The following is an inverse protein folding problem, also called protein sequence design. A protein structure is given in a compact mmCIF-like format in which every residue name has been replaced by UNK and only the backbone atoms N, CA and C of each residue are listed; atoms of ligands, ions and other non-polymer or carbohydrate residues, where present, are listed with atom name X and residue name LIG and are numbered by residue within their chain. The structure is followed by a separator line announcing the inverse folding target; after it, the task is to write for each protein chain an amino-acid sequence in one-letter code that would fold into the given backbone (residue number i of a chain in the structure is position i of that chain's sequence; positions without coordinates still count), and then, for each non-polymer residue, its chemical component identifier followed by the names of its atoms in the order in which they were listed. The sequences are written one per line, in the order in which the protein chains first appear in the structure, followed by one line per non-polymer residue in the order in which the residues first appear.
data_IF_205657578366
#
_entry.id   IF_205657578366
#
_cell.length_a   1.000
_cell.length_b   1.000
_cell.length_c   1.000
_cell.angle_alpha   90.00
_cell.angle_beta   90.00
_cell.angle_gamma   90.00
#
_symmetry.space_group_name_H-M   'P 1'
#
loop_
_entity.id
_entity.type
_entity.pdbx_description
1 polymer ?
#
# COMPACT_ATOMS: atom_id res chain seq x y z
N UNK A 1 -14.65 -29.09 -24.10
CA UNK A 1 -13.58 -28.46 -24.97
C UNK A 1 -12.41 -28.14 -23.74
N UNK A 2 -11.45 -28.17 -24.00
CA UNK A 2 -10.51 -28.06 -23.10
C UNK A 2 -10.10 -26.51 -23.45
N UNK A 3 -9.91 -26.16 -22.01
CA UNK A 3 -10.04 -24.30 -21.35
C UNK A 3 -8.49 -24.19 -22.09
N UNK A 4 -8.85 -23.34 -23.05
CA UNK A 4 -6.92 -22.76 -23.88
C UNK A 4 -6.70 -20.94 -22.67
N UNK A 5 -5.88 -21.64 -22.57
CA UNK A 5 -5.02 -20.36 -21.53
C UNK A 5 -4.97 -20.60 -20.20
N UNK A 6 -3.97 -21.41 -19.25
CA UNK A 6 -3.13 -21.08 -17.95
C UNK A 6 -2.18 -20.77 -18.27
N UNK A 7 -1.53 -19.86 -19.17
CA UNK A 7 -0.25 -18.54 -18.87
C UNK A 7 -0.57 -18.25 -17.39
N UNK A 8 -0.18 -18.12 -16.36
CA UNK A 8 -0.38 -18.47 -15.49
C UNK A 8 -1.24 -16.38 -15.02
N UNK A 9 -2.64 -16.15 -15.02
CA UNK A 9 -2.89 -15.56 -14.32
C UNK A 9 -2.03 -14.91 -12.98
N UNK A 10 -1.62 -13.43 -12.85
CA UNK A 10 -1.13 -13.20 -11.73
C UNK A 10 -2.37 -11.60 -11.31
N UNK A 11 -1.80 -11.63 -9.95
CA UNK A 11 -2.68 -10.12 -9.71
C UNK A 11 -1.68 -8.81 -9.85
N UNK A 12 -1.78 -7.96 -9.86
CA UNK A 12 -0.91 -7.14 -10.04
C UNK A 12 -1.44 -6.23 -8.83
N UNK A 13 -0.49 -5.79 -7.88
CA UNK A 13 -0.94 -5.02 -6.41
C UNK A 13 0.00 -3.59 -7.14
N UNK A 14 -0.77 -2.11 -7.27
CA UNK A 14 -0.15 -0.74 -7.17
C UNK A 14 -0.69 0.05 -6.00
N UNK A 15 0.46 0.06 -4.63
CA UNK A 15 0.58 0.08 -3.62
C UNK A 15 1.68 0.91 -2.69
N UNK A 16 1.33 1.01 -1.85
CA UNK A 16 2.46 1.53 -0.47
C UNK A 16 2.71 -0.18 -0.22
N UNK A 17 4.21 0.55 0.11
CA UNK A 17 5.42 -0.32 0.85
C UNK A 17 6.10 1.04 2.12
N UNK A 18 6.50 0.37 3.08
CA UNK A 18 7.16 1.77 4.16
C UNK A 18 8.02 0.20 5.14
N UNK A 19 8.53 0.91 5.85
CA UNK A 19 9.25 0.47 6.84
C UNK A 19 8.42 1.10 8.30
N UNK A 20 7.73 0.27 9.05
CA UNK A 20 7.32 0.56 10.23
C UNK A 20 8.26 0.56 11.72
N UNK A 21 8.10 1.62 12.00
CA UNK A 21 9.53 1.49 13.37
C UNK A 21 8.45 1.87 14.23
N UNK A 22 8.39 0.87 15.35
CA UNK A 22 7.34 0.89 16.28
C UNK A 22 8.57 1.26 18.08
N UNK A 23 7.88 2.49 18.30
CA UNK A 23 8.47 2.37 19.93
C UNK A 23 7.29 2.37 21.08
N UNK A 24 7.86 1.42 21.48
CA UNK A 24 6.73 1.02 23.04
C UNK A 24 7.91 1.36 24.15
N UNK A 25 6.95 2.22 25.01
CA UNK A 25 7.79 2.73 25.93
C UNK A 25 7.52 1.74 27.49
N UNK A 26 8.41 1.69 28.76
CA UNK A 26 8.09 0.31 29.62
C UNK A 26 7.41 1.51 30.43
N UNK A 27 7.20 3.00 30.89
CA UNK A 27 6.84 3.19 31.83
C UNK A 27 5.54 4.59 30.95
N UNK A 28 5.29 5.30 31.96
CA UNK A 28 4.22 6.75 30.76
C UNK A 28 5.23 7.91 30.35
N UNK A 29 4.87 7.69 28.96
CA UNK A 29 5.51 9.06 28.50
C UNK A 29 5.78 10.13 29.46
N UNK A 30 7.10 10.97 29.27
CA UNK A 30 7.86 11.67 29.93
C UNK A 30 8.18 12.78 28.80
N UNK A 31 7.22 13.81 27.93
CA UNK A 31 7.45 14.79 27.06
C UNK A 31 9.26 15.46 26.85
N UNK A 32 9.39 15.44 25.66
CA UNK A 32 10.92 16.48 25.91
C UNK A 32 12.42 15.50 26.64
N UNK A 33 12.30 14.11 26.97
CA UNK A 33 12.86 13.12 27.32
C UNK A 33 13.40 12.11 27.11
N UNK A 34 14.27 11.38 27.17
CA UNK A 34 14.25 10.44 26.31
C UNK A 34 13.39 8.93 27.57
N UNK A 35 12.61 7.71 26.65
CA UNK A 35 11.84 7.12 27.35
C UNK A 35 12.20 6.18 27.27
N UNK A 36 12.49 5.14 28.00
CA UNK A 36 12.93 3.61 27.81
C UNK A 36 11.92 2.86 27.66
N UNK A 37 11.88 2.03 26.56
CA UNK A 37 11.08 0.96 25.85
C UNK A 37 11.66 0.03 24.77
N UNK A 38 11.23 0.22 24.33
CA UNK A 38 12.04 -1.33 23.03
C UNK A 38 10.93 -0.41 21.92
N UNK A 39 11.70 -1.20 20.92
CA UNK A 39 11.56 -0.33 19.40
C UNK A 39 11.43 -1.52 18.72
N UNK A 40 10.73 -2.02 17.60
CA UNK A 40 9.92 -3.02 16.74
C UNK A 40 10.66 -2.57 15.10
N UNK A 41 10.94 -2.73 14.31
CA UNK A 41 11.49 -2.27 13.05
C UNK A 41 10.28 -3.34 11.95
N UNK A 42 9.33 -3.74 11.08
CA UNK A 42 8.75 -4.36 10.14
C UNK A 42 8.93 -3.82 8.67
N UNK A 43 8.96 -4.73 7.56
CA UNK A 43 8.48 -3.99 6.51
C UNK A 43 6.94 -3.93 6.18
N UNK A 44 6.55 -2.83 6.20
CA UNK A 44 4.90 -2.93 6.14
C UNK A 44 4.69 -2.46 4.77
N UNK A 45 3.20 -1.73 4.80
CA UNK A 45 2.45 -0.87 3.74
C UNK A 45 1.95 -1.82 3.31
N UNK A 46 0.73 -0.99 3.17
CA UNK A 46 -0.78 -1.61 3.12
C UNK A 46 -0.76 -2.67 1.36
N UNK A 47 0.08 -2.10 0.41
CA UNK A 47 0.36 -2.61 -1.02
C UNK A 47 0.82 -4.16 -1.11
N UNK A 48 1.90 -3.84 -0.13
CA UNK A 48 3.24 -5.16 0.38
C UNK A 48 2.36 -6.14 1.22
N UNK A 49 1.86 -5.55 1.67
CA UNK A 49 0.60 -6.35 3.06
C UNK A 49 -0.07 -7.58 2.33
N UNK A 50 -0.90 -6.78 1.39
CA UNK A 50 -1.59 -7.22 0.47
C UNK A 50 -1.10 -8.35 -0.44
N UNK A 51 -0.05 -7.81 -1.27
CA UNK A 51 0.96 -9.03 -1.86
C UNK A 51 1.39 -9.97 -1.11
N UNK A 52 1.91 -9.66 0.06
CA UNK A 52 2.45 -10.90 0.58
C UNK A 52 1.74 -12.12 1.18
N UNK A 53 0.14 -11.47 1.21
CA UNK A 53 -0.57 -12.53 1.82
C UNK A 53 -1.40 -13.38 0.56
N UNK A 54 -1.45 -12.67 -0.64
CA UNK A 54 -1.76 -13.06 -1.73
C UNK A 54 -0.60 -14.22 -2.29
N UNK A 55 0.10 -13.88 -1.61
CA UNK A 55 1.81 -15.08 -2.06
C UNK A 55 2.05 -16.13 -1.34
N UNK A 56 1.50 -15.69 0.14
CA UNK A 56 0.91 -16.64 1.19
C UNK A 56 -0.02 -17.96 0.98
N UNK A 57 -1.32 -17.59 0.34
CA UNK A 57 -2.17 -18.37 -0.15
C UNK A 57 -2.21 -18.91 -1.50
N UNK A 58 -0.90 -18.94 -1.94
CA UNK A 58 -0.33 -19.32 -3.16
C UNK A 58 -0.59 -18.69 -4.71
N UNK A 59 -1.02 -17.61 -4.58
CA UNK A 59 -1.76 -16.59 -5.55
C UNK A 59 -0.74 -16.04 -6.20
N UNK A 60 -0.13 -16.00 -7.48
CA UNK A 60 0.99 -15.36 -8.02
C UNK A 60 0.75 -13.98 -8.02
N UNK A 61 1.57 -13.15 -7.55
CA UNK A 61 1.33 -11.86 -7.12
C UNK A 61 2.54 -10.94 -7.80
N UNK A 62 2.13 -9.89 -8.14
CA UNK A 62 3.33 -8.45 -8.20
C UNK A 62 2.88 -7.52 -7.56
N UNK A 63 3.94 -6.55 -7.37
CA UNK A 63 3.68 -5.45 -6.70
C UNK A 63 4.87 -4.55 -7.60
N UNK A 64 4.20 -3.13 -7.81
CA UNK A 64 4.36 -2.48 -8.31
C UNK A 64 4.49 -1.47 -6.90
N UNK A 65 5.56 -0.71 -6.66
CA UNK A 65 5.34 0.52 -5.60
C UNK A 65 6.86 1.54 -6.11
N UNK A 66 7.10 2.48 -5.02
CA UNK A 66 8.03 2.72 -5.37
C UNK A 66 9.31 3.25 -3.82
N UNK A 67 10.30 3.01 -4.04
CA UNK A 67 11.39 3.01 -2.99
C UNK A 67 12.80 3.87 -3.10
N UNK A 68 13.47 3.91 -2.43
CA UNK A 68 15.14 4.14 -2.88
C UNK A 68 15.56 3.10 -2.85
N UNK A 69 17.04 3.71 -2.88
CA UNK A 69 18.08 2.74 -2.69
C UNK A 69 19.10 2.77 -1.73
N UNK A 70 18.59 3.17 -0.45
CA UNK A 70 19.19 3.00 1.23
C UNK A 70 18.98 1.40 1.49
N UNK A 71 19.61 1.56 2.81
CA UNK A 71 19.31 0.11 3.50
C UNK A 71 18.30 -0.70 3.69
N UNK A 72 17.13 0.35 3.64
CA UNK A 72 15.64 -0.25 3.92
C UNK A 72 15.11 -0.33 3.08
N UNK A 73 15.10 -0.03 1.96
CA UNK A 73 14.60 0.11 0.71
C UNK A 73 15.33 -1.72 0.39
N UNK A 74 16.33 -1.98 0.34
CA UNK A 74 16.66 -2.79 -0.22
C UNK A 74 16.74 -4.45 0.88
N UNK A 75 15.79 -4.16 2.04
CA UNK A 75 15.44 -5.02 2.81
C UNK A 75 14.55 -5.17 2.61
N UNK A 76 13.37 -4.06 1.81
CA UNK A 76 11.74 -4.52 1.95
C UNK A 76 12.02 -5.20 0.36
N UNK A 77 12.87 -4.81 -0.27
CA UNK A 77 12.97 -5.63 -1.44
C UNK A 77 13.08 -7.01 -1.45
N UNK A 78 14.24 -7.05 -0.57
CA UNK A 78 14.79 -8.16 -0.21
C UNK A 78 13.99 -9.66 0.45
N UNK A 79 13.08 -9.04 1.54
CA UNK A 79 12.27 -9.78 2.15
C UNK A 79 11.00 -9.98 1.69
N UNK A 80 10.48 -9.24 0.32
CA UNK A 80 9.76 -9.35 -0.06
C UNK A 80 9.88 -10.59 -1.68
N UNK A 81 10.85 -10.28 -1.51
CA UNK A 81 11.25 -12.22 -2.52
C UNK A 81 11.62 -13.17 -1.77
N UNK A 82 12.18 -13.31 -0.85
CA UNK A 82 12.07 -14.29 0.23
C UNK A 82 10.81 -14.83 0.00
N UNK A 83 9.75 -13.82 0.26
CA UNK A 83 7.76 -14.52 0.98
C UNK A 83 7.61 -14.82 -1.18
N UNK A 84 8.33 -14.78 -1.81
CA UNK A 84 7.73 -15.21 -3.26
C UNK A 84 7.25 -13.91 -3.88
N UNK A 85 6.78 -12.38 -3.16
CA UNK A 85 6.26 -11.57 -4.12
C UNK A 85 7.49 -11.03 -4.95
N UNK A 86 6.96 -10.95 -6.42
CA UNK A 86 7.91 -10.28 -7.44
C UNK A 86 7.56 -8.61 -7.17
N UNK A 87 8.61 -7.82 -6.95
CA UNK A 87 8.77 -6.24 -6.93
C UNK A 87 9.62 -5.85 -7.98
N UNK A 88 10.00 -6.75 -9.35
CA UNK A 88 11.25 -6.17 -10.03
C UNK A 88 10.26 -4.89 -11.23
N UNK A 89 9.05 -4.68 -10.80
CA UNK A 89 8.78 -3.56 -11.65
C UNK A 89 8.39 -2.27 -10.35
N UNK A 90 8.98 -2.76 -9.98
CA UNK A 90 8.67 -1.30 -8.64
C UNK A 90 10.14 -0.41 -9.31
N UNK A 91 9.65 1.07 -8.57
CA UNK A 91 10.50 1.87 -9.17
C UNK A 91 11.81 2.33 -7.44
N UNK A 92 12.88 2.00 -8.20
CA UNK A 92 14.02 2.21 -7.26
C UNK A 92 14.60 4.08 -7.38
N UNK A 93 14.27 4.97 -6.61
CA UNK A 93 14.66 6.15 -6.78
C UNK A 93 15.87 6.58 -5.77
N UNK A 94 16.98 6.90 -6.96
CA UNK A 94 18.45 7.03 -6.65
C UNK A 94 18.63 8.22 -5.61
N UNK A 95 19.39 7.83 -4.39
CA UNK A 95 19.60 8.77 -3.44
C UNK A 95 18.57 9.47 -2.79
N UNK A 96 17.10 8.76 -2.65
CA UNK A 96 16.18 8.77 -1.83
C UNK A 96 16.27 7.48 -0.82
N UNK A 97 15.75 7.44 0.64
CA UNK A 97 15.35 7.12 1.65
C UNK A 97 13.60 5.97 1.03
N UNK A 98 14.06 4.92 2.11
CA UNK A 98 12.74 4.30 2.39
C UNK A 98 11.74 5.32 2.93
N UNK A 99 10.33 4.58 2.57
CA UNK A 99 8.87 4.95 2.82
C UNK A 99 8.89 4.55 4.66
N UNK A 100 8.95 5.41 5.33
CA UNK A 100 9.08 5.07 6.95
C UNK A 100 7.63 5.62 7.51
N UNK A 101 6.91 4.72 8.28
CA UNK A 101 6.11 5.00 9.50
C UNK A 101 6.79 4.73 10.91
N UNK A 102 7.10 5.72 11.47
CA UNK A 102 7.17 6.09 12.90
C UNK A 102 5.98 6.23 13.79
N UNK A 103 5.83 5.48 14.51
CA UNK A 103 4.74 5.12 16.00
C UNK A 103 5.30 5.31 17.05
N UNK A 104 5.33 6.04 17.89
CA UNK A 104 5.41 5.88 19.65
C UNK A 104 4.26 5.69 20.20
N UNK A 105 4.11 4.26 20.85
CA UNK A 105 2.44 3.54 21.42
C UNK A 105 3.02 4.60 23.41
N UNK A 106 1.69 4.70 23.95
CA UNK A 106 1.94 4.86 25.05
C UNK A 106 2.13 3.50 25.90
N UNK A 107 1.71 3.86 27.60
CA UNK A 107 2.06 2.61 28.35
C UNK A 107 0.98 1.46 27.86
N UNK A 108 -0.74 2.04 27.50
CA UNK A 108 -1.34 1.50 27.22
C UNK A 108 -1.20 0.31 25.84
N UNK A 109 -0.48 0.85 25.67
CA UNK A 109 0.19 0.12 23.71
C UNK A 109 -1.08 0.97 22.65
N UNK A 110 -1.73 1.94 23.24
CA UNK A 110 -2.40 3.40 22.21
C UNK A 110 -1.51 3.86 21.17
N UNK A 111 -1.78 4.45 20.42
CA UNK A 111 -0.85 5.01 19.22
C UNK A 111 -1.16 6.89 20.39
N UNK A 112 0.35 7.39 20.61
CA UNK A 112 0.80 8.58 21.19
C UNK A 112 0.96 9.42 20.18
N UNK A 113 2.29 9.15 19.30
CA UNK A 113 2.38 10.12 18.38
C UNK A 113 2.67 9.10 16.97
N UNK A 114 2.28 9.35 15.43
CA UNK A 114 3.01 9.17 14.42
C UNK A 114 3.52 10.40 13.61
N UNK A 115 4.74 10.33 12.73
CA UNK A 115 5.23 10.35 12.00
C UNK A 115 5.07 9.15 10.43
N UNK A 116 4.95 10.01 9.30
CA UNK A 116 4.44 9.17 8.06
C UNK A 116 5.29 10.20 6.72
N UNK A 117 6.54 9.69 6.83
CA UNK A 117 7.25 9.35 5.67
C UNK A 117 7.24 8.90 5.00
N UNK A 118 6.16 8.76 3.62
CA UNK A 118 6.06 8.43 2.47
C UNK A 118 6.25 9.18 1.16
N UNK A 119 6.52 10.03 1.61
CA UNK A 119 6.20 11.14 0.41
C UNK A 119 6.96 10.80 -0.94
N UNK A 120 7.85 9.69 -1.10
CA UNK A 120 8.76 9.42 -2.01
C UNK A 120 7.57 8.60 -3.03
N UNK A 121 6.78 8.43 -2.36
CA UNK A 121 5.22 7.50 -3.47
C UNK A 121 4.59 8.53 -4.58
N UNK A 122 4.94 9.84 -4.34
CA UNK A 122 4.76 11.10 -5.22
C UNK A 122 5.72 10.73 -6.37
N UNK A 123 6.57 9.80 -6.39
CA UNK A 123 7.34 9.60 -7.84
C UNK A 123 6.77 8.47 -8.77
N UNK A 124 5.74 7.53 -7.97
CA UNK A 124 5.16 7.11 -8.77
C UNK A 124 3.90 8.17 -9.50
N UNK A 125 4.52 8.57 -10.77
CA UNK A 125 3.72 9.17 -11.85
C UNK A 125 2.84 8.12 -12.98
N UNK A 126 1.72 9.00 -13.55
CA UNK A 126 1.25 8.30 -14.86
C UNK A 126 2.47 8.04 -15.59
N UNK A 127 3.48 8.81 -15.93
CA UNK A 127 4.26 7.71 -17.33
C UNK A 127 5.02 6.80 -16.47
N UNK A 128 5.38 6.74 -15.36
CA UNK A 128 5.82 5.54 -14.76
C UNK A 128 5.13 4.51 -15.29
N UNK A 129 3.68 4.44 -14.48
CA UNK A 129 2.41 3.67 -14.52
C UNK A 129 2.80 3.03 -16.44
N UNK A 130 2.47 3.96 -17.18
CA UNK A 130 2.37 3.64 -18.89
C UNK A 130 3.34 2.84 -18.95
N UNK A 131 4.24 3.12 -18.64
CA UNK A 131 6.04 2.43 -18.78
C UNK A 131 5.67 1.02 -17.98
N UNK A 132 4.80 0.76 -17.56
CA UNK A 132 4.32 -0.61 -16.88
C UNK A 132 2.92 -1.35 -17.30
N UNK A 133 2.83 -0.84 -18.50
CA UNK A 133 1.61 -1.40 -19.47
C UNK A 133 1.51 -2.43 -19.43
N UNK A 134 2.59 -3.32 -20.08
CA UNK A 134 2.65 -4.99 -19.80
C UNK A 134 2.21 -5.79 -18.96
N UNK A 135 2.65 -5.11 -18.01
CA UNK A 135 1.95 -5.72 -16.57
C UNK A 135 0.78 -5.64 -16.18
N UNK A 136 0.42 -4.66 -16.36
CA UNK A 136 -0.68 -4.54 -15.91
C UNK A 136 -2.04 -5.17 -16.95
N UNK A 137 -1.74 -4.74 -18.11
CA UNK A 137 -2.40 -5.21 -19.04
C UNK A 137 -2.56 -6.88 -19.00
N UNK A 138 -1.67 -7.72 -18.36
CA UNK A 138 -2.12 -9.33 -18.77
C UNK A 138 -2.00 -10.03 -17.20
N UNK A 139 -2.39 -8.48 -16.42
CA UNK A 139 -3.24 -8.92 -14.91
C UNK A 139 -4.41 -9.69 -14.95
N UNK A 140 -4.75 -10.54 -14.35
CA UNK A 140 -6.63 -10.84 -14.00
C UNK A 140 -6.98 -10.32 -13.31
N UNK A 141 -6.54 -9.65 -12.42
CA UNK A 141 -6.92 -8.26 -10.95
C UNK A 141 -5.77 -7.16 -10.60
N UNK A 142 -6.27 -6.23 -10.92
CA UNK A 142 -5.83 -5.35 -9.77
C UNK A 142 -6.22 -4.98 -8.40
N UNK A 143 -5.33 -4.47 -7.75
CA UNK A 143 -5.68 -4.34 -6.60
C UNK A 143 -4.79 -3.13 -6.08
N UNK A 144 -5.50 -1.70 -5.64
CA UNK A 144 -4.84 -0.72 -5.41
C UNK A 144 -4.85 0.01 -4.27
N UNK A 145 -4.01 0.11 -3.92
CA UNK A 145 -4.70 1.68 -2.49
C UNK A 145 -4.25 3.04 -2.62
N UNK A 146 -4.99 3.85 -1.53
CA UNK A 146 -5.21 4.71 -1.51
C UNK A 146 -3.59 5.81 -1.42
N UNK A 147 -3.25 4.86 -0.77
CA UNK A 147 -1.27 5.58 -0.50
C UNK A 147 -0.74 5.71 -2.06
N UNK A 148 -1.23 5.63 -3.64
CA UNK A 148 -0.81 5.78 -4.28
C UNK A 148 -1.13 7.71 -4.75
N UNK A 149 -0.56 8.28 -5.62
CA UNK A 149 -1.11 9.97 -5.93
C UNK A 149 -2.09 9.92 -6.48
N UNK A 150 -3.01 10.87 -6.30
CA UNK A 150 -4.39 10.82 -6.42
C UNK A 150 -4.83 10.93 -8.25
N UNK A 151 -3.55 11.60 -8.81
CA UNK A 151 -3.76 11.43 -10.31
C UNK A 151 -3.82 10.09 -10.67
N UNK A 152 -2.49 9.45 -10.14
CA UNK A 152 -2.65 7.75 -10.67
C UNK A 152 -3.48 7.23 -10.44
N UNK A 153 -4.04 7.40 -9.33
CA UNK A 153 -5.55 6.70 -9.29
C UNK A 153 -6.63 6.62 -10.16
N UNK A 154 -6.40 8.44 -10.32
CA UNK A 154 -7.54 8.63 -11.65
C UNK A 154 -7.15 8.14 -12.94
N UNK A 155 -5.82 7.90 -12.86
CA UNK A 155 -5.46 7.70 -14.14
C UNK A 155 -5.78 6.16 -14.36
N UNK A 156 -5.36 5.34 -13.59
CA UNK A 156 -5.68 4.00 -13.62
C UNK A 156 -7.42 3.34 -13.67
N UNK A 157 -7.89 3.97 -12.29
CA UNK A 157 -9.63 3.46 -12.36
C UNK A 157 -10.22 4.04 -13.83
N UNK A 158 -9.53 4.93 -14.15
CA UNK A 158 -10.52 5.18 -16.10
C UNK A 158 -10.03 4.41 -16.85
N UNK A 159 -8.42 4.01 -17.09
CA UNK A 159 -8.06 3.79 -18.19
C UNK A 159 -8.46 1.66 -17.83
N UNK A 160 -8.68 1.64 -16.79
CA UNK A 160 -8.45 -0.17 -16.42
C UNK A 160 -9.73 -0.46 -16.18
N UNK A 161 -10.81 0.64 -16.58
CA UNK A 161 -12.50 -0.11 -15.88
C UNK A 161 -13.23 -1.16 -16.12
N UNK A 162 -12.46 -1.54 -16.92
CA UNK A 162 -13.58 -2.89 -17.70
C UNK A 162 -12.59 -3.99 -16.79
N UNK A 163 -11.20 -3.75 -16.33
CA UNK A 163 -10.51 -4.85 -15.18
C UNK A 163 -11.51 -4.86 -14.40
N UNK A 164 -11.46 -6.09 -13.50
CA UNK A 164 -11.69 -6.32 -12.11
C UNK A 164 -10.72 -5.17 -10.86
N UNK A 165 -10.72 -4.21 -10.23
CA UNK A 165 -9.95 -3.26 -9.57
C UNK A 165 -10.86 -3.48 -8.19
N UNK A 166 -9.86 -3.74 -7.51
CA UNK A 166 -10.31 -4.03 -6.08
C UNK A 166 -9.44 -2.47 -5.25
N UNK A 167 -10.16 -1.94 -4.75
CA UNK A 167 -9.11 -0.59 -3.96
C UNK A 167 -9.67 -0.83 -2.03
N UNK A 168 -8.64 -0.68 -1.39
CA UNK A 168 -8.24 -0.20 -0.22
C UNK A 168 -7.85 1.09 -0.02
N UNK A 169 -8.83 1.28 0.66
CA UNK A 169 -9.01 2.78 1.46
C UNK A 169 -7.73 3.40 2.11
N UNK A 170 -7.45 2.90 3.26
CA UNK A 170 -6.18 3.28 3.96
C UNK A 170 -6.73 3.91 5.01
N UNK A 171 -7.10 5.54 4.71
CA UNK A 171 -7.57 5.96 5.89
C UNK A 171 -8.41 7.35 5.51
N UNK A 172 -9.22 7.64 6.34
CA UNK A 172 -10.14 9.05 5.94
C UNK A 172 -9.61 10.16 4.82
N UNK A 173 -8.01 10.41 5.07
CA UNK A 173 -7.72 11.54 4.58
C UNK A 173 -7.63 10.82 2.96
N UNK A 174 -6.86 9.42 2.93
CA UNK A 174 -6.54 8.82 1.40
C UNK A 174 -7.72 7.85 0.33
N UNK A 175 -8.63 8.01 1.58
CA UNK A 175 -10.17 7.47 0.97
C UNK A 175 -11.09 8.80 0.16
N UNK A 176 -10.73 9.95 0.08
CA UNK A 176 -11.69 11.43 0.01
C UNK A 176 -10.72 11.23 -1.50
N UNK A 177 -9.48 10.49 -1.83
CA UNK A 177 -8.98 10.50 -3.53
C UNK A 177 -9.87 10.01 -4.76
N UNK A 178 -10.49 8.71 -4.14
CA UNK A 178 -11.52 7.60 -4.72
C UNK A 178 -12.79 8.55 -4.98
N UNK A 179 -13.19 9.32 -4.60
CA UNK A 179 -14.87 9.84 -4.24
C UNK A 179 -15.25 10.04 -5.45
N UNK A 180 -14.81 10.37 -6.37
CA UNK A 180 -16.00 10.47 -7.84
C UNK A 180 -15.26 9.47 -8.59
N UNK A 181 -14.51 8.35 -8.16
CA UNK A 181 -13.94 7.16 -8.95
C UNK A 181 -14.72 5.62 -8.25
N UNK A 182 -15.48 5.90 -7.46
CA UNK A 182 -16.27 4.71 -6.77
C UNK A 182 -16.98 3.86 -7.67
N UNK A 183 -17.32 4.31 -8.69
CA UNK A 183 -18.01 3.68 -10.04
C UNK A 183 -17.52 2.64 -10.65
N UNK A 184 -15.89 2.70 -10.85
CA UNK A 184 -15.09 2.05 -11.62
C UNK A 184 -14.17 0.93 -10.75
N UNK A 185 -14.70 0.78 -9.76
CA UNK A 185 -14.15 0.15 -8.60
C UNK A 185 -14.87 -1.02 -8.63
N UNK A 186 -14.43 -2.62 -9.17
CA UNK A 186 -15.06 -3.37 -9.05
C UNK A 186 -15.40 -4.39 -7.45
N UNK A 187 -14.70 -3.76 -6.63
CA UNK A 187 -14.94 -4.30 -4.97
C UNK A 187 -13.64 -3.34 -4.11
N UNK A 188 -14.65 -2.23 -2.87
CA UNK A 188 -14.11 -1.46 -2.11
C UNK A 188 -14.05 -2.37 -0.69
N UNK A 189 -12.71 -2.35 -0.56
CA UNK A 189 -12.75 -2.06 1.14
C UNK A 189 -12.54 -1.36 1.65
N UNK A 190 -13.27 -1.09 2.92
CA UNK A 190 -12.96 0.56 3.65
C UNK A 190 -13.49 0.41 5.10
N UNK A 191 -13.34 0.81 5.98
CA UNK A 191 -14.00 0.79 7.28
C UNK A 191 -15.14 1.87 7.33
N UNK A 192 -15.49 1.78 8.86
CA UNK A 192 -16.77 2.90 8.72
C UNK A 192 -16.75 4.44 8.80
N UNK A 193 -15.54 4.66 9.14
CA UNK A 193 -15.00 6.16 8.83
C UNK A 193 -14.25 6.87 7.57
N UNK A 194 -13.99 5.67 6.77
CA UNK A 194 -13.22 5.85 5.43
C UNK A 194 -14.68 5.89 4.80
N UNK A 195 -15.72 4.81 4.92
CA UNK A 195 -17.09 4.99 3.88
C UNK A 195 -17.68 6.07 4.49
N UNK A 196 -17.97 6.96 5.43
CA UNK A 196 -18.37 8.07 6.12
C UNK A 196 -17.80 9.29 5.11
N UNK A 197 -16.46 9.35 5.15
CA UNK A 197 -15.24 10.47 4.40
C UNK A 197 -15.87 9.97 3.12
N UNK A 198 -15.91 8.68 2.38
CA UNK A 198 -16.28 9.13 0.66
C UNK A 198 -17.67 9.62 0.13
N UNK A 199 -18.67 8.82 1.16
CA UNK A 199 -19.68 8.82 0.84
C UNK A 199 -20.71 10.15 1.23
N UNK A 200 -19.84 11.15 2.15
CA UNK A 200 -20.50 11.87 3.05
C UNK A 200 -22.02 11.57 4.08
N UNK A 201 -22.17 10.25 4.08
CA UNK A 201 -23.54 9.27 4.92
C UNK A 201 -23.01 8.86 5.65
N UNK A 202 -23.42 8.90 7.38
CA UNK A 202 -23.28 7.97 8.67
C UNK A 202 -23.60 6.52 8.28
N UNK A 203 -22.66 5.91 8.47
CA UNK A 203 -22.40 4.60 8.51
C UNK A 203 -23.46 3.90 9.67
N UNK A 204 -24.63 3.55 9.32
CA UNK A 204 -25.41 3.08 10.42
C UNK A 204 -24.92 1.21 10.52
N UNK A 205 -25.30 0.62 11.56
CA UNK A 205 -25.49 -0.57 11.55
C UNK A 205 -26.87 -1.08 11.40
N UNK A 206 -27.03 -2.22 10.31
CA UNK A 206 -28.16 -2.50 9.72
C UNK A 206 -29.00 -3.58 11.13
#
# INVERSE_FOLDING_TARGET
MKDKDQTGRYVTVLGGVNVDIQGFPKDKLIPEDSNIGTVKISMGGVGRNIGENLVRLGINTKLISVVGDDYFSQKILKDSAKVGLDMNDTLVVKGQEAPIYLAVLDQDHDMYIGINSMGILENMTIEFIKGKKTVIDNSGLLVLDTNIPGDVLEYLLNEYKDKAIFLDTVSVSKAKKARNLIGNVHTLKTNRLEVEALTGIKAGDE
#
